data_IF_640741488229
#
_entry.id   IF_640741488229
#
_cell.length_a   1.000
_cell.length_b   1.000
_cell.length_c   1.000
_cell.angle_alpha   90.00
_cell.angle_beta   90.00
_cell.angle_gamma   90.00
#
_symmetry.space_group_name_H-M   'P 1'
#
loop_
_entity.id
_entity.type
_entity.pdbx_description
1 polymer ?
#
# COMPACT_ATOMS: atom_id res chain seq x y z
N UNK A 1 -10.15 22.20 -6.54
CA UNK A 1 -9.73 20.15 -6.15
C UNK A 1 -8.38 20.53 -5.86
N UNK A 2 -7.81 20.52 -4.51
CA UNK A 2 -6.30 20.08 -4.44
C UNK A 2 -6.18 18.40 -4.44
N UNK A 3 -5.70 17.85 -5.30
CA UNK A 3 -5.43 15.99 -5.31
C UNK A 3 -5.53 15.10 -4.23
N UNK A 4 -6.40 14.43 -4.02
CA UNK A 4 -6.04 13.39 -3.23
C UNK A 4 -4.77 12.41 -3.37
N UNK A 5 -3.70 13.08 -1.97
CA UNK A 5 -2.37 12.26 -1.98
C UNK A 5 -2.26 11.38 -1.15
N UNK A 6 -1.53 9.93 -1.45
CA UNK A 6 -1.38 9.13 -1.32
C UNK A 6 0.78 9.05 -0.99
N UNK A 7 0.95 9.05 -0.05
CA UNK A 7 2.38 9.22 0.47
C UNK A 7 3.21 7.92 0.96
N UNK A 8 4.14 7.66 0.47
CA UNK A 8 5.28 6.53 0.49
C UNK A 8 6.30 7.25 1.13
N UNK A 9 6.17 6.99 2.46
CA UNK A 9 7.08 7.53 3.75
C UNK A 9 8.53 6.75 3.49
N UNK A 10 9.78 7.08 3.76
CA UNK A 10 10.89 6.61 4.13
C UNK A 10 10.88 6.78 5.14
N UNK A 11 11.19 5.86 6.76
CA UNK A 11 10.97 6.65 7.93
C UNK A 11 12.53 5.67 8.80
N UNK A 12 12.54 6.90 9.58
CA UNK A 12 13.98 6.15 10.50
C UNK A 12 13.74 5.20 11.17
N UNK A 13 12.41 4.85 11.88
CA UNK A 13 12.27 3.75 12.37
C UNK A 13 10.41 3.67 12.22
N UNK A 14 10.09 2.37 13.22
CA UNK A 14 9.01 2.12 13.46
C UNK A 14 8.06 3.70 14.54
N UNK A 15 6.96 4.00 14.12
CA UNK A 15 6.34 5.42 15.16
C UNK A 15 5.95 4.51 16.58
N UNK A 16 6.80 4.30 17.31
CA UNK A 16 6.45 4.29 18.67
C UNK A 16 5.95 4.97 19.49
N UNK A 17 4.89 5.27 19.91
CA UNK A 17 4.22 6.11 21.09
C UNK A 17 3.79 7.91 20.98
N UNK A 18 3.40 8.51 21.51
CA UNK A 18 2.76 9.37 21.46
C UNK A 18 3.97 10.48 21.74
N UNK A 19 4.60 10.81 20.44
CA UNK A 19 5.14 11.91 20.17
C UNK A 19 6.67 11.43 19.94
N UNK A 20 7.30 10.34 19.34
CA UNK A 20 7.90 9.91 18.37
C UNK A 20 7.91 10.20 16.98
N UNK A 21 8.32 11.72 16.63
CA UNK A 21 8.33 11.52 15.09
C UNK A 21 9.87 11.27 14.44
N UNK A 22 9.85 9.57 14.01
CA UNK A 22 11.12 9.51 13.37
C UNK A 22 11.35 10.33 11.96
N UNK A 23 11.82 10.73 11.51
CA UNK A 23 12.14 11.58 10.48
C UNK A 23 11.69 11.02 9.48
N UNK A 24 11.08 11.32 8.73
CA UNK A 24 9.73 10.78 7.56
C UNK A 24 10.43 11.11 6.06
N UNK A 25 11.18 10.96 5.32
CA UNK A 25 10.85 11.48 3.73
C UNK A 25 9.65 10.88 3.34
N UNK A 26 9.35 11.60 2.25
CA UNK A 26 8.52 11.32 0.89
C UNK A 26 9.25 11.08 0.26
N UNK A 27 9.13 9.62 -0.05
CA UNK A 27 9.91 8.83 -1.26
C UNK A 27 8.92 9.08 -2.53
N UNK A 28 7.81 8.53 -2.43
CA UNK A 28 6.68 8.78 -3.76
C UNK A 28 5.76 9.28 -2.97
N UNK A 29 4.83 9.95 -4.32
CA UNK A 29 3.06 10.30 -4.06
C UNK A 29 2.61 9.83 -5.04
N UNK A 30 1.36 9.44 -4.98
CA UNK A 30 0.11 8.74 -6.21
C UNK A 30 -0.44 9.86 -5.78
N UNK A 31 -2.19 9.79 -6.75
CA UNK A 31 -2.89 10.59 -6.59
C UNK A 31 -4.42 9.36 -6.82
N UNK A 32 -5.36 9.62 -5.94
CA UNK A 32 -6.98 9.16 -6.01
C UNK A 32 -6.86 7.47 -5.45
N UNK A 33 -5.46 7.12 -5.54
CA UNK A 33 -5.53 5.43 -5.79
C UNK A 33 -4.10 4.76 -4.96
N UNK A 34 -3.98 4.05 -4.11
CA UNK A 34 -3.23 3.06 -3.72
C UNK A 34 -2.55 2.34 -5.06
N UNK A 35 -0.74 2.61 -5.40
CA UNK A 35 -0.63 2.06 -6.82
C UNK A 35 0.02 0.13 -6.07
N UNK A 36 -0.73 -0.70 -6.52
CA UNK A 36 -0.92 -2.40 -6.36
C UNK A 36 0.60 -2.52 -5.83
N UNK A 37 1.17 -1.94 -6.66
CA UNK A 37 2.80 -2.27 -6.23
C UNK A 37 3.43 -2.09 -4.78
N UNK A 38 3.08 -0.89 -4.92
CA UNK A 38 3.04 -0.53 -3.13
C UNK A 38 2.72 -1.33 -1.85
N UNK A 39 1.29 -1.53 -2.10
CA UNK A 39 0.88 -3.14 -1.56
C UNK A 39 1.39 -4.08 -1.66
N UNK A 40 1.42 -4.77 -2.12
CA UNK A 40 3.03 -5.77 -2.48
C UNK A 40 4.10 -5.78 -1.53
N UNK A 41 4.93 -4.23 -0.83
CA UNK A 41 5.66 -4.19 0.13
C UNK A 41 4.64 -4.63 1.77
N UNK A 42 3.79 -4.39 1.58
CA UNK A 42 2.95 -5.27 3.02
C UNK A 42 2.38 -6.09 3.45
N UNK A 43 1.77 -6.86 4.56
CA UNK A 43 1.09 -8.03 4.82
C UNK A 43 0.35 -7.08 5.83
N UNK A 44 -0.94 -8.00 5.91
CA UNK A 44 -2.19 -7.49 6.95
C UNK A 44 -1.99 -7.62 8.04
N UNK A 45 -0.61 -7.54 8.52
CA UNK A 45 -0.33 -7.36 9.98
C UNK A 45 0.22 -6.43 10.49
N UNK A 46 0.68 -5.46 9.12
CA UNK A 46 1.30 -3.81 9.07
C UNK A 46 0.17 -3.18 8.64
N UNK A 47 -0.80 -3.63 8.74
CA UNK A 47 -1.88 -2.57 8.50
C UNK A 47 -3.02 -2.20 9.99
N UNK A 48 -2.32 -1.13 10.07
CA UNK A 48 -2.46 -0.32 11.15
C UNK A 48 -3.84 0.69 11.32
N UNK A 49 -4.50 0.78 12.05
CA UNK A 49 -5.50 2.00 12.40
C UNK A 49 -4.67 3.33 13.28
N UNK A 50 -4.44 4.66 12.81
CA UNK A 50 -3.74 5.16 13.05
C UNK A 50 -4.91 6.45 13.27
N UNK A 51 -4.67 7.12 14.68
CA UNK A 51 -5.50 8.80 15.46
C UNK A 51 -5.32 9.33 14.83
N UNK A 52 -6.52 9.99 14.49
CA UNK A 52 -6.41 11.40 13.92
C UNK A 52 -6.02 12.38 15.05
N UNK A 53 -4.63 12.84 15.37
CA UNK A 53 -4.62 13.89 16.34
C UNK A 53 -5.41 15.11 15.99
N UNK A 54 -4.79 15.96 17.61
CA UNK A 54 -5.46 17.18 17.71
C UNK A 54 -3.95 17.98 16.75
N UNK A 55 -4.20 18.10 15.04
CA UNK A 55 -3.29 19.28 14.83
C UNK A 55 -3.94 20.29 14.71
N UNK A 56 -3.44 21.70 15.19
CA UNK A 56 -4.43 22.88 14.70
C UNK A 56 -4.50 23.23 13.36
N UNK A 57 -3.96 22.56 12.21
CA UNK A 57 -3.96 22.50 11.09
C UNK A 57 -5.26 22.22 10.85
N UNK A 58 -6.40 23.60 9.62
CA UNK A 58 -7.67 23.66 9.47
C UNK A 58 -7.91 22.55 8.18
N UNK A 59 -7.25 21.90 7.97
CA UNK A 59 -7.52 20.99 6.54
C UNK A 59 -7.71 19.50 6.77
N UNK A 60 -8.09 18.98 8.60
CA UNK A 60 -8.29 17.71 8.97
C UNK A 60 -9.92 17.96 8.83
N UNK A 61 -10.94 17.50 7.80
CA UNK A 61 -11.95 17.24 7.65
C UNK A 61 -12.62 16.41 8.10
N UNK A 62 -12.30 15.86 9.48
CA UNK A 62 -12.68 14.63 10.00
C UNK A 62 -12.62 14.87 11.59
N UNK A 63 -13.86 14.03 12.16
CA UNK A 63 -14.31 14.30 13.65
C UNK A 63 -12.90 14.12 14.50
N UNK A 64 -12.39 14.10 15.71
CA UNK A 64 -11.33 14.27 16.55
C UNK A 64 -11.95 12.97 16.89
N UNK A 65 -10.46 11.92 17.43
CA UNK A 65 -10.95 10.68 17.36
C UNK A 65 -11.27 9.94 16.50
N UNK A 66 -11.49 9.86 15.34
CA UNK A 66 -11.64 8.68 14.24
C UNK A 66 -9.99 8.62 14.16
N UNK A 67 -10.28 7.22 13.02
CA UNK A 67 -8.83 6.48 12.89
C UNK A 67 -9.03 6.62 11.25
N UNK A 68 -7.35 6.24 11.12
CA UNK A 68 -7.29 6.15 9.09
C UNK A 68 -6.41 4.82 8.93
N UNK A 69 -6.39 4.25 8.17
CA UNK A 69 -5.65 3.22 7.84
C UNK A 69 -4.20 3.70 7.71
N UNK A 70 -3.58 3.36 8.10
CA UNK A 70 -1.60 3.44 7.86
C UNK A 70 -0.85 2.04 7.36
N UNK A 71 -0.08 1.76 6.55
CA UNK A 71 0.69 0.33 6.32
C UNK A 71 1.94 0.77 6.78
N UNK A 72 3.02 0.16 7.96
CA UNK A 72 4.10 0.44 8.28
C UNK A 72 4.72 -0.92 8.23
N UNK A 73 5.82 -1.34 7.57
CA UNK A 73 6.92 -2.34 7.44
C UNK A 73 8.30 -1.80 7.87
N UNK A 74 8.67 -2.99 8.45
CA UNK A 74 10.32 -2.65 8.61
C UNK A 74 10.52 -3.27 7.11
N UNK A 75 11.86 -2.85 6.18
CA UNK A 75 12.74 -3.06 5.26
C UNK A 75 12.91 -4.54 5.27
N UNK A 76 13.37 -4.76 5.71
CA UNK A 76 14.17 -6.48 6.49
C UNK A 76 12.94 -7.31 5.98
N UNK A 77 11.35 -7.18 6.27
CA UNK A 77 10.35 -7.92 5.79
C UNK A 77 9.94 -8.07 4.90
N UNK A 78 10.07 -5.97 4.18
CA UNK A 78 9.82 -5.75 2.54
C UNK A 78 10.26 -7.11 1.93
N UNK A 79 11.66 -7.07 2.03
CA UNK A 79 12.30 -7.62 0.92
C UNK A 79 12.37 -8.95 0.63
N UNK A 80 12.22 -9.28 1.86
CA UNK A 80 11.58 -11.36 1.94
C UNK A 80 10.71 -11.25 1.17
N UNK A 81 9.15 -10.44 1.13
CA UNK A 81 7.98 -10.65 0.46
C UNK A 81 8.30 -10.38 -0.52
N UNK A 82 8.75 -9.07 -0.93
CA UNK A 82 8.58 -8.84 -2.28
C UNK A 82 9.61 -9.75 -3.00
N UNK A 83 10.38 -10.57 -2.62
CA UNK A 83 11.46 -11.22 -3.76
C UNK A 83 10.50 -13.04 -3.70
N UNK A 84 9.56 -13.12 -2.91
CA UNK A 84 8.38 -14.23 -2.59
C UNK A 84 7.22 -14.23 -3.73
N UNK A 85 7.13 -12.48 -3.44
CA UNK A 85 5.12 -12.56 -4.29
C UNK A 85 6.07 -11.92 -5.95
N UNK A 86 6.99 -11.57 -6.42
CA UNK A 86 7.72 -11.27 -7.24
C UNK A 86 7.73 -13.03 -7.98
N UNK A 87 8.24 -13.82 -7.21
CA UNK A 87 8.26 -15.75 -7.81
C UNK A 87 6.99 -15.82 -8.06
N UNK A 88 5.97 -15.80 -7.17
CA UNK A 88 4.59 -16.04 -7.56
C UNK A 88 4.00 -15.52 -8.35
N UNK A 89 4.06 -14.22 -8.77
CA UNK A 89 3.66 -13.18 -10.00
C UNK A 89 4.80 -13.50 -11.71
N UNK A 90 5.41 -14.09 -11.49
CA UNK A 90 6.61 -14.02 -12.64
C UNK A 90 6.08 -14.99 -13.27
N UNK A 91 5.59 -14.66 -14.91
CA UNK A 91 5.06 -15.53 -16.03
C UNK A 91 3.72 -15.29 -15.97
N UNK A 92 2.65 -14.62 -14.72
CA UNK A 92 1.76 -14.31 -14.93
C UNK A 92 1.36 -13.39 -15.49
N UNK A 93 2.16 -12.35 -15.33
CA UNK A 93 1.53 -10.85 -15.48
C UNK A 93 2.43 -10.58 -16.75
N UNK A 94 2.83 -9.65 -17.36
CA UNK A 94 2.78 -8.75 -18.38
C UNK A 94 4.29 -8.81 -18.32
N UNK A 95 4.97 -9.19 -19.88
CA UNK A 95 5.96 -8.37 -19.76
C UNK A 95 6.13 -7.50 -19.46
N UNK A 96 5.59 -6.24 -19.74
CA UNK A 96 5.59 -4.73 -19.42
C UNK A 96 5.61 -4.22 -17.83
N UNK A 97 4.95 -5.41 -16.91
CA UNK A 97 4.68 -5.07 -15.89
C UNK A 97 5.70 -5.89 -15.32
N UNK A 98 6.27 -6.82 -15.32
CA UNK A 98 7.48 -7.64 -15.25
C UNK A 98 8.85 -6.39 -14.93
N UNK A 99 9.04 -6.07 -16.44
CA UNK A 99 10.20 -4.99 -16.31
C UNK A 99 9.62 -3.78 -15.25
N UNK A 100 8.17 -2.92 -15.04
CA UNK A 100 8.23 -2.26 -14.55
C UNK A 100 8.07 -2.96 -12.29
N UNK A 101 7.77 -3.92 -12.30
CA UNK A 101 8.24 -4.59 -11.18
C UNK A 101 9.44 -4.75 -10.87
N UNK A 102 10.15 -5.16 -11.67
CA UNK A 102 11.62 -5.30 -11.22
C UNK A 102 12.40 -4.26 -11.35
N UNK A 103 11.83 -3.19 -12.26
CA UNK A 103 12.15 -1.60 -11.67
C UNK A 103 11.90 -1.28 -10.05
N UNK A 104 10.90 -1.72 -9.89
CA UNK A 104 9.85 -1.08 -8.75
C UNK A 104 10.79 -1.75 -7.18
N UNK A 105 11.29 -2.94 -7.84
CA UNK A 105 11.49 -3.82 -6.33
C UNK A 105 13.68 -3.66 -6.14
N UNK A 106 13.85 -3.07 -7.38
CA UNK A 106 15.46 -2.16 -7.55
C UNK A 106 15.36 -0.82 -6.95
N UNK A 107 14.28 -0.11 -6.84
CA UNK A 107 14.05 1.20 -6.47
C UNK A 107 13.80 0.95 -5.06
N UNK A 108 13.20 -0.03 -4.59
CA UNK A 108 12.55 -0.35 -3.30
C UNK A 108 14.02 -0.52 -2.47
N UNK A 109 14.72 -1.78 -3.10
CA UNK A 109 15.89 -2.10 -2.37
C UNK A 109 17.29 -1.32 -2.36
N UNK A 110 16.81 -0.35 -3.03
CA UNK A 110 18.05 1.31 -2.96
C UNK A 110 18.22 1.80 -1.64
N UNK A 111 16.32 2.29 -1.20
CA UNK A 111 16.11 3.07 -0.29
C UNK A 111 17.14 2.73 0.96
N UNK A 112 17.65 3.76 1.75
CA UNK A 112 18.27 3.86 2.58
C UNK A 112 17.68 3.59 4.48
N UNK A 113 16.32 3.17 4.12
CA UNK A 113 15.35 3.60 5.11
C UNK A 113 15.19 2.47 5.91
N UNK A 114 15.52 2.25 7.45
CA UNK A 114 14.80 0.74 7.85
C UNK A 114 13.20 1.25 7.79
N UNK A 115 12.81 1.44 7.49
CA UNK A 115 11.03 1.59 7.57
C UNK A 115 10.54 2.50 6.25
N UNK A 116 9.68 1.33 6.01
CA UNK A 116 8.25 2.08 4.97
C UNK A 116 6.98 2.27 5.30
N UNK A 117 6.39 3.66 4.77
CA UNK A 117 5.16 3.96 5.09
C UNK A 117 4.14 4.01 4.47
N UNK A 118 2.69 3.81 3.91
CA UNK A 118 1.67 4.24 3.23
C UNK A 118 1.05 5.30 4.14
N UNK A 119 1.22 6.45 4.04
CA UNK A 119 0.34 7.50 4.73
C UNK A 119 -1.58 7.51 3.60
N UNK A 120 -2.33 7.01 4.36
CA UNK A 120 -3.25 6.81 3.38
C UNK A 120 -4.66 8.26 4.07
N UNK A 121 -4.09 9.16 4.67
CA UNK A 121 -5.04 10.01 5.27
C UNK A 121 -6.05 11.00 4.00
N UNK A 122 -5.28 11.43 3.11
CA UNK A 122 -5.78 12.22 1.92
C UNK A 122 -7.23 11.32 1.03
N UNK A 123 -6.47 9.74 0.64
CA UNK A 123 -7.26 9.28 0.67
C UNK A 123 -9.25 8.94 0.76
N UNK A 124 -8.50 8.43 2.59
CA UNK A 124 -9.88 8.01 3.76
C UNK A 124 -10.03 9.55 3.89
N UNK A 125 -9.49 10.70 3.72
CA UNK A 125 -10.50 12.05 4.30
C UNK A 125 -11.60 12.38 3.12
N UNK A 126 -11.02 11.27 1.85
CA UNK A 126 -11.90 11.99 0.17
C UNK A 126 -12.73 11.20 0.16
N UNK A 127 -13.21 10.43 0.62
CA UNK A 127 -13.92 8.55 0.05
C UNK A 127 -16.05 9.16 0.60
N UNK A 128 -16.58 8.29 -0.07
CA UNK A 128 -18.14 8.39 0.21
C UNK A 128 -17.72 7.61 1.84
N UNK A 129 -17.15 6.75 1.80
CA UNK A 129 -17.29 5.39 3.10
C UNK A 129 -15.79 5.57 3.44
N UNK A 130 -15.37 6.20 4.23
CA UNK A 130 -13.81 6.53 4.61
C UNK A 130 -13.77 4.89 5.31
N UNK A 131 -14.81 4.56 6.50
CA UNK A 131 -14.28 3.09 6.85
C UNK A 131 -14.27 1.84 6.16
N UNK A 132 -14.31 1.85 4.58
CA UNK A 132 -14.04 0.58 3.95
C UNK A 132 -12.79 0.60 3.46
N UNK A 133 -11.97 1.79 3.58
CA UNK A 133 -11.42 1.67 2.99
C UNK A 133 -10.09 0.45 3.87
N UNK A 134 -10.05 0.42 5.25
CA UNK A 134 -9.34 -0.38 5.67
C UNK A 134 -9.67 -1.79 5.62
N UNK A 135 -10.93 -2.33 5.21
CA UNK A 135 -11.32 -3.62 4.91
C UNK A 135 -11.15 -3.91 3.29
N UNK A 136 -11.12 -2.85 2.91
CA UNK A 136 -10.94 -3.00 0.87
C UNK A 136 -9.33 -3.38 0.99
N UNK A 137 -8.52 -2.60 1.36
CA UNK A 137 -6.81 -2.54 2.04
C UNK A 137 -6.73 -3.98 2.54
N UNK A 138 -6.79 -4.35 3.55
CA UNK A 138 -6.96 -5.62 4.18
C UNK A 138 -7.43 -6.75 3.43
N UNK A 139 -8.65 -7.15 2.20
CA UNK A 139 -8.45 -7.64 1.55
C UNK A 139 -7.98 -8.02 0.43
N UNK A 140 -6.81 -6.99 -0.54
CA UNK A 140 -6.30 -7.23 -1.18
C UNK A 140 -4.72 -7.52 -0.50
N UNK A 141 -4.72 -7.50 0.47
CA UNK A 141 -3.42 -7.89 1.40
C UNK A 141 -3.53 -9.20 1.86
N UNK A 142 -4.95 -9.67 2.18
CA UNK A 142 -5.52 -11.14 1.87
C UNK A 142 -5.12 -11.94 0.92
N UNK A 143 -5.56 -11.39 -0.04
CA UNK A 143 -5.37 -11.96 -1.71
C UNK A 143 -3.89 -12.14 -2.12
N UNK A 144 -2.60 -10.87 -1.39
CA UNK A 144 -1.50 -11.54 -1.23
C UNK A 144 -0.86 -12.62 -0.94
N UNK A 145 -1.23 -12.98 0.20
CA UNK A 145 -0.93 -13.84 1.57
C UNK A 145 -1.40 -15.05 1.13
N UNK A 146 -2.40 -15.34 0.60
CA UNK A 146 -3.19 -16.20 0.11
C UNK A 146 -2.31 -17.19 -1.55
N UNK A 147 -1.62 -16.04 -2.14
CA UNK A 147 -1.15 -16.88 -3.45
C UNK A 147 0.15 -17.79 -2.74
N UNK A 148 -0.02 -18.71 -3.81
CA UNK A 148 1.10 -19.75 -3.28
C UNK A 148 1.51 -20.11 -4.66
N UNK A 149 3.07 -20.48 -4.68
CA UNK A 149 3.58 -20.99 -6.14
C UNK A 149 2.57 -21.95 -7.06
N UNK A 150 1.38 -23.08 -6.42
CA UNK A 150 0.53 -23.66 -6.84
C UNK A 150 -0.54 -23.32 -7.48
N UNK A 151 -1.24 -22.02 -7.04
CA UNK A 151 -2.26 -22.11 -7.36
C UNK A 151 -2.59 -20.37 -7.95
N UNK A 152 -1.06 -19.66 -8.28
CA UNK A 152 -1.52 -18.05 -8.56
C UNK A 152 -1.93 -17.50 -9.32
N UNK A 153 -2.10 -18.81 -10.64
CA UNK A 153 -2.94 -18.46 -11.74
C UNK A 153 -4.59 -18.58 -11.89
N UNK A 154 -4.71 -19.56 -11.13
CA UNK A 154 -6.28 -19.65 -10.74
C UNK A 154 -6.58 -18.86 -9.66
N UNK A 155 -5.93 -18.25 -8.39
CA UNK A 155 -6.03 -17.21 -7.84
C UNK A 155 -5.92 -15.43 -8.71
N UNK A 156 -5.43 -15.14 -9.26
CA UNK A 156 -5.46 -14.05 -9.70
C UNK A 156 -6.21 -14.06 -11.19
N UNK A 157 -6.51 -15.41 -11.63
CA UNK A 157 -7.90 -15.27 -12.77
C UNK A 157 -8.94 -14.90 -11.71
N UNK A 158 -9.25 -15.41 -10.19
CA UNK A 158 -10.46 -14.78 -9.62
C UNK A 158 -10.25 -13.45 -9.04
N UNK A 159 -9.32 -12.68 -8.79
CA UNK A 159 -9.47 -11.45 -8.59
C UNK A 159 -9.64 -10.26 -9.45
N UNK A 160 -9.37 -10.74 -10.93
CA UNK A 160 -9.57 -10.12 -12.57
C UNK A 160 -11.13 -10.53 -12.42
N UNK A 161 -11.72 -11.53 -12.41
CA UNK A 161 -12.95 -11.78 -12.43
C UNK A 161 -14.00 -10.84 -11.24
N UNK A 162 -13.47 -10.32 -10.08
CA UNK A 162 -13.86 -9.97 -9.05
C UNK A 162 -13.31 -8.57 -9.24
N UNK A 163 -13.07 -8.03 -9.94
CA UNK A 163 -11.98 -6.51 -10.24
C UNK A 163 -11.51 -5.93 -9.48
N UNK A 164 -10.18 -6.94 -8.23
CA UNK A 164 -9.58 -6.47 -7.49
C UNK A 164 -8.03 -6.20 -8.41
N UNK A 165 -8.44 -6.84 -9.35
CA UNK A 165 -7.37 -7.16 -10.16
C UNK A 165 -7.44 -6.54 -11.43
N UNK A 166 -6.98 -5.64 -12.47
CA UNK A 166 -7.35 -5.22 -13.53
C UNK A 166 -6.88 -6.31 -14.89
N UNK A 167 -7.72 -6.41 -15.81
CA UNK A 167 -7.60 -7.50 -17.15
C UNK A 167 -6.39 -7.40 -17.58
N UNK A 168 -6.38 -8.12 -17.86
CA UNK A 168 -4.58 -8.10 -18.84
C UNK A 168 -3.53 -8.53 -17.74
N UNK A 169 -3.82 -8.60 -16.67
CA UNK A 169 -2.62 -8.96 -15.51
C UNK A 169 -1.95 -7.56 -15.89
N UNK A 170 -1.87 -6.85 -15.88
CA UNK A 170 -1.82 -5.00 -15.99
C UNK A 170 -1.16 -4.33 -14.49
N UNK A 171 -0.34 -4.42 -14.21
CA UNK A 171 0.02 -3.53 -12.88
C UNK A 171 0.14 -2.26 -12.90
N UNK A 172 -1.01 -2.03 -13.65
CA UNK A 172 -1.85 -0.62 -13.38
C UNK A 172 -2.50 -0.59 -12.11
N UNK A 173 -2.54 0.80 -11.62
CA UNK A 173 -3.36 1.20 -10.56
C UNK A 173 -4.67 0.40 -10.46
N UNK A 174 -4.32 -0.64 -9.53
CA UNK A 174 -5.92 -0.94 -9.06
C UNK A 174 -6.30 -0.14 -7.73
N UNK A 175 -7.10 1.02 -8.46
CA UNK A 175 -7.24 2.12 -7.79
C UNK A 175 -8.22 1.85 -6.93
N UNK A 176 -8.77 1.76 -5.54
CA UNK A 176 -10.18 2.12 -5.20
C UNK A 176 -10.08 3.38 -4.79
N UNK A 177 -11.62 3.93 -5.03
CA UNK A 177 -11.79 5.70 -5.57
C UNK A 177 -12.56 5.74 -6.41
N UNK A 178 -14.12 5.61 -6.82
CA UNK A 178 -14.67 5.56 -7.91
C UNK A 178 -15.87 6.88 -7.31
#
# INVERSE_FOLDING_TARGET
MLGTRIILLGMAGVPSGAGAQPNAEMICAANHAIPLFWLLLFSTDELERFVVGESDEVFLTHVKGSTYPILVAERSCIQVRLELRYQQLKGLISQEDDALLQRWIAFITALNYPVLAIDTYELWSSMAEPDSLYDEIAAVLRGFEALTMEDADVQLQHWIDDKRWPVNNSIALAGFGW
#
